data_IF_461854387493
#
_entry.id   IF_461854387493
#
_cell.length_a   1.000
_cell.length_b   1.000
_cell.length_c   1.000
_cell.angle_alpha   90.00
_cell.angle_beta   90.00
_cell.angle_gamma   90.00
#
_symmetry.space_group_name_H-M   'P 1'
#
loop_
_entity.id
_entity.type
_entity.pdbx_description
1 polymer ?
#
# COMPACT_ATOMS: atom_id res chain seq x y z
N UNK A 1 18.52 -26.49 1.42
CA UNK A 1 17.15 -26.03 2.27
C UNK A 1 17.62 -24.18 2.45
N UNK A 2 16.38 -23.21 2.09
CA UNK A 2 17.16 -21.85 2.32
C UNK A 2 16.47 -20.98 3.05
N UNK A 3 17.33 -21.78 4.60
CA UNK A 3 16.92 -21.64 6.08
C UNK A 3 17.29 -20.10 6.02
N UNK A 4 18.42 -19.36 5.12
CA UNK A 4 19.16 -18.21 5.13
C UNK A 4 18.31 -16.67 4.57
N UNK A 5 16.85 -17.14 3.73
CA UNK A 5 15.89 -16.63 3.10
C UNK A 5 14.99 -15.91 4.15
N UNK A 6 14.80 -14.55 3.59
CA UNK A 6 13.76 -13.61 4.43
C UNK A 6 12.57 -14.56 4.03
N UNK A 7 11.54 -14.46 5.30
CA UNK A 7 10.30 -15.82 5.34
C UNK A 7 9.55 -14.86 4.44
N UNK A 8 8.84 -13.30 4.27
CA UNK A 8 8.30 -12.95 3.23
C UNK A 8 8.77 -12.90 1.89
N UNK A 9 10.13 -13.42 1.85
CA UNK A 9 10.41 -13.73 0.23
C UNK A 9 10.49 -15.18 -0.12
N UNK A 10 10.30 -15.70 0.96
CA UNK A 10 9.77 -17.41 0.60
C UNK A 10 8.33 -17.35 0.43
N UNK A 11 6.99 -16.55 0.94
CA UNK A 11 6.16 -16.80 0.90
C UNK A 11 5.56 -16.47 -0.38
N UNK A 12 5.75 -15.34 -0.83
CA UNK A 12 6.08 -14.40 -2.40
C UNK A 12 6.15 -15.07 -3.74
N UNK A 13 7.89 -15.51 -3.31
CA UNK A 13 8.01 -16.53 -4.32
C UNK A 13 6.98 -17.79 -4.20
N UNK A 14 6.76 -18.86 -3.59
CA UNK A 14 5.69 -19.54 -3.62
C UNK A 14 4.23 -19.43 -3.88
N UNK A 15 4.07 -17.77 -3.23
CA UNK A 15 2.59 -17.48 -4.00
C UNK A 15 2.95 -17.62 -5.35
N UNK A 16 3.90 -17.12 -6.36
CA UNK A 16 3.64 -16.65 -7.45
C UNK A 16 3.53 -18.01 -8.50
N UNK A 17 4.76 -19.18 -8.10
CA UNK A 17 4.67 -20.41 -8.40
C UNK A 17 4.16 -21.17 -8.01
N UNK A 18 2.90 -20.81 -6.93
CA UNK A 18 1.53 -21.64 -6.86
C UNK A 18 0.67 -21.28 -7.91
N UNK A 19 0.65 -19.71 -7.77
CA UNK A 19 -0.69 -19.51 -9.02
C UNK A 19 -0.18 -19.64 -10.32
N UNK A 20 0.71 -19.97 -11.37
CA UNK A 20 1.30 -20.61 -12.29
C UNK A 20 0.93 -22.34 -12.05
N UNK A 21 1.14 -22.86 -11.60
CA UNK A 21 1.22 -24.19 -11.24
C UNK A 21 -0.68 -24.33 -10.75
N UNK A 22 -1.43 -23.53 -10.51
CA UNK A 22 -2.96 -23.74 -10.73
C UNK A 22 -3.80 -23.54 -11.98
N UNK A 23 -2.94 -23.38 -12.75
CA UNK A 23 -3.32 -23.50 -14.38
C UNK A 23 -4.22 -22.15 -14.70
N UNK A 24 -5.08 -21.13 -13.69
CA UNK A 24 -5.92 -20.08 -13.84
C UNK A 24 -4.70 -18.91 -14.87
N UNK A 25 -3.68 -19.29 -14.86
CA UNK A 25 -2.85 -17.68 -15.35
C UNK A 25 -1.69 -18.14 -16.78
N UNK A 26 -2.24 -18.07 -17.68
CA UNK A 26 -0.56 -18.53 -18.65
C UNK A 26 0.27 -18.20 -18.87
N UNK A 27 1.30 -18.53 -18.81
CA UNK A 27 2.92 -18.13 -18.82
C UNK A 27 3.39 -17.51 -20.20
N UNK A 28 2.56 -17.55 -21.34
CA UNK A 28 3.03 -17.27 -22.32
C UNK A 28 2.62 -15.39 -22.47
N UNK A 29 1.69 -15.42 -21.86
CA UNK A 29 0.82 -14.38 -21.47
C UNK A 29 0.39 -13.51 -20.59
N UNK A 30 0.87 -14.02 -19.26
CA UNK A 30 1.22 -13.47 -18.09
C UNK A 30 2.82 -12.78 -17.78
N UNK A 31 2.95 -11.55 -17.08
CA UNK A 31 3.83 -10.76 -16.18
C UNK A 31 3.86 -11.22 -15.23
N UNK A 32 4.90 -10.87 -14.17
CA UNK A 32 4.98 -10.69 -12.96
C UNK A 32 5.69 -9.29 -12.80
N UNK A 33 4.90 -8.61 -11.93
CA UNK A 33 5.21 -7.41 -11.75
C UNK A 33 5.50 -7.24 -9.70
N UNK A 34 6.58 -6.75 -9.24
CA UNK A 34 6.81 -6.91 -7.89
C UNK A 34 7.84 -5.37 -7.98
N UNK A 35 7.37 -5.02 -6.69
CA UNK A 35 8.02 -3.93 -5.91
C UNK A 35 9.35 -4.35 -5.70
N UNK A 36 10.30 -3.41 -5.41
CA UNK A 36 11.66 -3.38 -4.92
C UNK A 36 12.13 -2.15 -4.22
N UNK A 37 12.19 -2.63 -2.90
CA UNK A 37 13.02 -1.32 -2.22
C UNK A 37 14.29 -1.73 -2.59
N UNK A 38 15.40 -0.21 -2.15
CA UNK A 38 16.48 -0.43 -2.41
C UNK A 38 17.48 -0.81 -0.66
N UNK A 39 18.70 -0.85 -0.53
CA UNK A 39 19.14 -0.91 0.46
C UNK A 39 19.47 -2.22 0.75
N UNK A 40 19.58 -2.49 2.29
CA UNK A 40 19.69 -3.56 2.80
C UNK A 40 18.95 -4.93 3.21
N UNK A 41 17.54 -4.09 2.98
CA UNK A 41 16.35 -5.13 2.85
C UNK A 41 16.47 -6.45 1.52
N UNK A 42 15.99 -7.72 1.66
CA UNK A 42 15.87 -8.58 0.93
C UNK A 42 14.88 -8.63 -0.33
N UNK A 43 13.93 -7.55 0.33
CA UNK A 43 13.13 -7.09 -1.08
C UNK A 43 13.98 -6.63 -1.96
N UNK A 44 15.26 -5.70 -2.06
CA UNK A 44 16.26 -5.80 -3.08
C UNK A 44 16.93 -6.89 -4.12
N UNK A 45 16.53 -7.68 -3.78
CA UNK A 45 16.83 -9.35 -4.24
C UNK A 45 15.68 -10.54 -4.66
N UNK A 46 14.33 -9.70 -4.72
CA UNK A 46 13.22 -10.49 -5.11
C UNK A 46 13.11 -11.16 -6.45
N UNK A 47 13.33 -9.78 -7.48
CA UNK A 47 13.50 -9.89 -8.73
C UNK A 47 14.27 -11.55 -9.12
N UNK A 48 15.27 -11.68 -8.50
CA UNK A 48 16.12 -12.50 -8.83
C UNK A 48 15.81 -14.30 -8.55
N UNK A 49 15.02 -14.21 -6.87
CA UNK A 49 14.78 -14.95 -6.27
C UNK A 49 13.46 -15.34 -7.40
N UNK A 50 12.48 -14.50 -7.77
CA UNK A 50 11.13 -15.18 -8.56
C UNK A 50 11.75 -15.33 -10.20
N UNK A 51 12.95 -15.19 -10.46
CA UNK A 51 13.26 -15.75 -11.96
C UNK A 51 13.74 -16.99 -11.80
N UNK A 52 14.70 -17.26 -10.55
CA UNK A 52 15.18 -18.44 -10.40
C UNK A 52 13.94 -19.48 -10.60
N UNK A 53 13.43 -19.26 -9.22
CA UNK A 53 11.89 -19.76 -9.06
C UNK A 53 11.35 -20.16 -10.33
N UNK A 54 10.77 -19.19 -11.16
CA UNK A 54 9.77 -19.60 -12.52
C UNK A 54 10.63 -20.25 -13.87
N UNK A 55 12.30 -20.01 -13.58
CA UNK A 55 13.26 -20.67 -14.29
C UNK A 55 13.02 -22.89 -13.58
N UNK A 56 13.21 -22.54 -12.46
CA UNK A 56 13.32 -23.99 -12.09
C UNK A 56 12.06 -24.87 -12.18
N UNK A 57 10.71 -24.31 -12.79
CA UNK A 57 9.11 -24.77 -12.38
C UNK A 57 9.15 -24.64 -13.84
N UNK A 58 9.75 -24.19 -14.86
CA UNK A 58 9.66 -24.39 -16.40
C UNK A 58 8.84 -23.42 -17.32
N UNK A 59 8.74 -22.03 -16.23
CA UNK A 59 8.34 -21.31 -16.91
C UNK A 59 9.04 -19.75 -17.43
N UNK A 60 10.43 -20.03 -18.18
CA UNK A 60 12.01 -19.68 -18.27
C UNK A 60 11.21 -18.41 -19.02
N UNK A 61 10.02 -18.16 -19.34
CA UNK A 61 9.60 -17.32 -20.97
C UNK A 61 8.72 -15.70 -19.72
N UNK A 62 8.59 -16.29 -18.65
CA UNK A 62 7.58 -15.43 -18.29
C UNK A 62 8.51 -13.89 -17.65
N UNK A 63 7.85 -12.61 -18.29
CA UNK A 63 8.22 -12.06 -17.68
C UNK A 63 8.46 -11.26 -16.47
N UNK A 64 9.35 -10.94 -15.22
CA UNK A 64 9.53 -10.39 -14.49
C UNK A 64 9.90 -9.04 -14.06
N UNK A 65 9.07 -7.93 -13.69
CA UNK A 65 9.27 -6.43 -13.83
C UNK A 65 9.08 -6.03 -12.54
N UNK A 66 9.98 -4.84 -12.12
CA UNK A 66 10.05 -4.34 -10.87
C UNK A 66 9.64 -3.06 -11.23
N UNK A 67 8.96 -2.46 -9.81
CA UNK A 67 8.30 -1.29 -9.97
C UNK A 67 9.46 -0.76 -8.61
N UNK A 68 10.31 -0.25 -8.74
CA UNK A 68 11.41 0.19 -7.83
C UNK A 68 11.61 1.90 -8.16
N UNK A 69 11.62 2.70 -7.02
CA UNK A 69 11.46 3.81 -6.63
C UNK A 69 12.81 4.69 -6.21
N UNK A 70 13.56 4.98 -7.05
CA UNK A 70 15.00 5.48 -6.29
C UNK A 70 15.99 4.34 -6.06
N UNK A 71 15.79 3.36 -5.96
CA UNK A 71 17.01 2.54 -5.69
C UNK A 71 18.23 1.51 -6.32
N UNK A 72 18.22 2.83 -7.34
CA UNK A 72 19.59 2.40 -8.43
C UNK A 72 19.35 1.07 -8.92
N UNK A 73 18.00 0.48 -9.02
CA UNK A 73 17.71 -1.04 -9.71
C UNK A 73 17.52 -1.07 -10.87
N UNK A 74 18.03 -0.92 -11.63
CA UNK A 74 17.47 -1.13 -13.21
C UNK A 74 16.66 -1.98 -13.22
N UNK A 75 15.78 -1.90 -13.93
CA UNK A 75 14.63 -2.80 -14.38
C UNK A 75 14.98 -3.52 -15.81
N UNK A 76 15.72 -4.40 -15.99
CA UNK A 76 16.24 -5.88 -16.72
C UNK A 76 15.65 -6.01 -17.86
N UNK A 77 13.91 -5.75 -17.81
CA UNK A 77 13.31 -6.30 -18.86
C UNK A 77 13.31 -4.80 -19.44
N UNK A 78 13.46 -5.54 -20.87
CA UNK A 78 13.86 -4.40 -22.15
C UNK A 78 12.03 -4.24 -22.25
N UNK A 79 12.10 -3.10 -23.17
CA UNK A 79 10.25 -2.28 -23.26
C UNK A 79 10.06 -1.98 -22.32
N UNK A 80 9.90 -2.32 -21.36
CA UNK A 80 8.70 -1.76 -19.64
C UNK A 80 9.78 -0.36 -19.74
N UNK A 81 8.69 0.68 -19.95
CA UNK A 81 8.77 2.01 -19.79
C UNK A 81 7.66 2.74 -19.12
N UNK A 82 7.78 3.31 -18.08
CA UNK A 82 6.79 4.05 -17.80
C UNK A 82 7.16 5.77 -17.16
N UNK A 83 5.93 6.13 -17.40
CA UNK A 83 6.09 7.88 -17.32
C UNK A 83 6.04 7.90 -16.31
N UNK A 84 6.45 8.64 -15.10
CA UNK A 84 6.76 8.34 -13.87
C UNK A 84 6.05 9.96 -13.60
N UNK A 85 6.20 11.08 -14.31
CA UNK A 85 5.54 12.19 -13.94
C UNK A 85 4.20 12.27 -14.23
N UNK A 86 3.51 11.23 -15.18
CA UNK A 86 1.99 11.17 -15.61
C UNK A 86 1.81 10.01 -14.31
N UNK A 87 2.29 8.90 -14.22
CA UNK A 87 1.69 7.79 -13.31
C UNK A 87 1.64 8.04 -11.74
N UNK A 88 2.80 8.97 -11.60
CA UNK A 88 3.25 9.45 -10.13
C UNK A 88 2.37 9.89 -9.29
N UNK A 89 1.07 11.22 -9.57
CA UNK A 89 0.17 11.48 -9.19
C UNK A 89 -0.95 10.95 -9.14
N UNK A 90 -1.50 10.16 -9.43
CA UNK A 90 -2.63 9.10 -9.49
C UNK A 90 -2.12 7.47 -8.72
N UNK A 91 -0.86 7.32 -8.28
CA UNK A 91 -0.28 6.48 -7.71
C UNK A 91 -0.53 6.83 -5.98
N UNK A 92 -0.02 8.31 -6.04
CA UNK A 92 -0.06 9.09 -4.52
C UNK A 92 -1.60 8.93 -4.61
N UNK A 93 -2.38 9.69 -5.05
CA UNK A 93 -3.66 9.71 -4.66
C UNK A 93 -4.21 8.65 -4.46
N UNK A 94 -4.38 7.34 -5.27
CA UNK A 94 -4.85 5.74 -4.94
C UNK A 94 -4.77 5.56 -3.65
N UNK A 95 -3.09 5.64 -3.20
CA UNK A 95 -2.61 5.09 -1.93
C UNK A 95 -3.33 5.99 -1.00
N UNK A 96 -3.40 7.25 -1.26
CA UNK A 96 -4.33 7.88 -0.24
C UNK A 96 -5.65 7.78 -0.07
N UNK A 97 -6.57 7.19 -1.11
CA UNK A 97 -7.19 7.07 -1.26
C UNK A 97 -8.21 5.73 -0.43
N UNK A 98 -7.26 4.96 -0.99
CA UNK A 98 -7.17 3.79 0.03
C UNK A 98 -7.35 3.51 1.23
N UNK A 99 -6.07 3.81 1.85
CA UNK A 99 -5.84 4.30 3.07
C UNK A 99 -6.78 5.26 4.04
N UNK A 100 -7.27 6.36 2.58
CA UNK A 100 -8.67 6.94 4.01
C UNK A 100 -9.90 5.71 3.56
N UNK A 101 -9.93 5.17 2.64
CA UNK A 101 -11.11 3.71 2.80
C UNK A 101 -11.04 3.01 3.72
N UNK A 102 -9.86 2.32 4.03
CA UNK A 102 -9.55 1.89 4.78
C UNK A 102 -9.69 2.37 6.58
N UNK A 103 -9.48 3.33 6.74
CA UNK A 103 -10.00 4.39 8.18
C UNK A 103 -11.19 4.51 8.04
N UNK A 104 -12.03 4.40 7.36
CA UNK A 104 -13.37 4.67 7.23
C UNK A 104 -14.33 3.22 7.93
N UNK A 105 -13.36 2.07 6.50
CA UNK A 105 -13.90 0.21 7.12
C UNK A 105 -13.94 0.34 8.61
N UNK A 106 -12.53 0.74 8.82
CA UNK A 106 -12.12 -0.03 10.23
C UNK A 106 -13.00 1.05 11.62
N UNK A 107 -12.94 1.89 11.49
CA UNK A 107 -13.89 2.85 12.22
C UNK A 107 -15.54 1.89 12.34
N UNK A 108 -15.84 2.14 11.40
CA UNK A 108 -17.50 1.77 10.92
C UNK A 108 -17.59 0.01 11.00
N UNK A 109 -17.17 -0.61 10.80
CA UNK A 109 -17.17 -1.82 10.99
C UNK A 109 -17.61 -2.35 12.48
N UNK A 110 -17.10 -1.86 13.08
CA UNK A 110 -17.56 -1.89 14.67
C UNK A 110 -18.50 -1.42 15.24
N UNK A 111 -19.16 -0.19 14.61
CA UNK A 111 -20.65 0.35 14.61
C UNK A 111 -21.32 0.32 13.59
N UNK A 112 -20.89 -0.43 13.02
CA UNK A 112 -22.42 -1.02 11.68
C UNK A 112 -23.72 -1.05 12.41
N UNK A 113 -24.87 -0.19 11.99
CA UNK A 113 -26.10 -0.96 12.43
C UNK A 113 -26.64 -2.41 11.70
N UNK A 114 -26.03 -2.99 9.98
CA UNK A 114 -26.59 -4.33 10.16
C UNK A 114 -25.26 -4.61 9.53
N UNK A 115 -24.91 -5.54 10.34
CA UNK A 115 -23.44 -6.50 9.94
C UNK A 115 -23.23 -6.60 8.27
N UNK A 116 -21.86 -6.42 8.16
CA UNK A 116 -21.40 -6.64 6.53
C UNK A 116 -21.71 -5.03 5.69
N UNK A 117 -22.49 -4.04 6.31
CA UNK A 117 -22.75 -3.04 5.91
C UNK A 117 -21.30 -2.29 5.73
N UNK A 118 -20.44 -2.38 6.28
CA UNK A 118 -19.07 -1.49 5.94
C UNK A 118 -18.40 -2.06 5.25
N UNK A 119 -18.68 -3.74 4.96
CA UNK A 119 -17.66 -4.09 4.04
C UNK A 119 -17.78 -3.96 2.84
N UNK A 120 -19.71 -4.26 2.78
CA UNK A 120 -19.89 -3.66 1.04
C UNK A 120 -19.24 -2.14 0.59
N UNK A 121 -19.64 -1.23 1.93
CA UNK A 121 -19.19 0.41 0.88
C UNK A 121 -17.48 -0.11 0.95
N UNK A 122 -16.65 -0.26 1.62
CA UNK A 122 -15.73 -0.33 1.44
C UNK A 122 -15.28 -0.91 0.34
N UNK A 123 -16.09 -2.52 -0.54
CA UNK A 123 -15.91 -2.40 -1.54
C UNK A 123 -16.24 -1.87 -2.40
N UNK A 124 -17.67 -1.69 -2.76
CA UNK A 124 -18.45 -0.40 -3.47
C UNK A 124 -17.47 0.76 -4.14
N UNK A 125 -16.72 1.47 -2.92
CA UNK A 125 -16.20 2.49 -3.35
C UNK A 125 -14.53 2.48 -3.80
N UNK A 126 -13.87 1.04 -3.93
CA UNK A 126 -12.71 0.45 -3.85
C UNK A 126 -13.39 0.50 -5.45
N UNK A 127 -14.26 -0.71 -5.78
CA UNK A 127 -14.42 -0.58 -7.19
C UNK A 127 -14.95 0.33 -7.87
N UNK A 128 -15.64 1.13 -7.79
CA UNK A 128 -16.17 2.47 -8.50
C UNK A 128 -14.86 3.29 -8.44
N UNK A 129 -13.95 3.47 -7.83
CA UNK A 129 -12.46 4.20 -7.96
C UNK A 129 -11.78 3.92 -9.22
N UNK A 130 -11.82 2.28 -9.82
CA UNK A 130 -11.23 1.85 -11.05
C UNK A 130 -11.07 2.84 -12.03
N UNK A 131 -12.48 3.14 -12.45
CA UNK A 131 -12.43 3.79 -13.71
C UNK A 131 -11.62 5.53 -13.57
N UNK A 132 -11.92 6.07 -12.49
CA UNK A 132 -11.32 7.30 -12.20
C UNK A 132 -9.54 6.75 -11.92
N UNK A 133 -9.16 5.81 -11.89
CA UNK A 133 -7.70 5.49 -11.73
C UNK A 133 -7.40 5.32 -12.88
N UNK A 134 -8.43 4.85 -14.09
CA UNK A 134 -7.98 4.51 -15.47
C UNK A 134 -8.16 5.91 -16.32
N UNK A 135 -8.84 6.59 -15.69
CA UNK A 135 -8.58 8.18 -16.74
C UNK A 135 -7.50 9.14 -16.06
N UNK A 136 -6.77 8.78 -14.91
CA UNK A 136 -6.07 9.28 -14.54
C UNK A 136 -5.84 10.49 -14.00
N UNK A 137 -6.92 10.71 -13.10
CA UNK A 137 -7.72 11.64 -12.53
C UNK A 137 -7.71 11.87 -10.90
N UNK A 138 -6.43 12.15 -10.29
CA UNK A 138 -5.98 12.21 -8.97
C UNK A 138 -6.56 12.87 -8.14
N UNK A 139 -7.51 14.24 -8.71
CA UNK A 139 -7.99 15.28 -8.14
C UNK A 139 -9.65 14.71 -7.44
N UNK A 140 -10.22 14.19 -8.57
CA UNK A 140 -11.40 13.54 -8.72
C UNK A 140 -11.77 12.35 -7.75
N UNK A 141 -10.20 11.33 -7.77
CA UNK A 141 -10.29 10.13 -6.87
C UNK A 141 -10.77 10.62 -5.56
N UNK A 142 -9.51 11.38 -5.04
CA UNK A 142 -9.61 12.22 -3.89
C UNK A 142 -10.87 12.81 -3.54
N UNK A 143 -11.71 13.84 -4.20
CA UNK A 143 -12.51 14.23 -3.43
C UNK A 143 -13.69 13.21 -3.91
N UNK A 144 -13.99 12.10 -4.37
CA UNK A 144 -14.47 10.92 -3.97
C UNK A 144 -14.83 10.18 -2.71
N UNK A 145 -13.61 10.41 -1.96
CA UNK A 145 -13.27 10.39 -0.13
C UNK A 145 -14.72 10.80 0.35
N UNK A 146 -15.08 11.93 -0.01
CA UNK A 146 -16.15 12.80 0.92
C UNK A 146 -17.59 12.06 0.40
N UNK A 147 -17.98 11.11 -0.52
CA UNK A 147 -18.99 10.79 -0.56
C UNK A 147 -18.78 9.15 0.23
N UNK A 148 -18.11 8.84 0.36
CA UNK A 148 -17.46 7.71 1.06
C UNK A 148 -17.84 8.26 2.53
N UNK A 149 -16.93 9.36 3.82
CA UNK A 149 -17.26 9.34 4.29
C UNK A 149 -18.57 10.07 4.80
N UNK A 150 -19.50 10.24 4.26
CA UNK A 150 -21.13 10.45 4.37
C UNK A 150 -21.92 9.31 4.31
N UNK A 151 -20.96 8.13 3.26
CA UNK A 151 -22.09 6.80 3.31
C UNK A 151 -21.78 6.04 4.81
N UNK A 152 -20.28 6.52 4.91
CA UNK A 152 -19.90 5.70 5.74
C UNK A 152 -20.86 6.03 7.04
N UNK A 153 -21.17 7.59 7.59
CA UNK A 153 -21.80 7.89 8.78
C UNK A 153 -23.25 7.05 8.87
N UNK A 154 -23.83 7.43 7.67
CA UNK A 154 -24.78 6.67 7.50
C UNK A 154 -25.11 5.08 7.84
N UNK A 155 -24.35 4.41 8.26
CA UNK A 155 -24.50 3.24 8.60
C UNK A 155 -24.16 3.18 10.30
N UNK A 156 -23.21 4.12 10.71
CA UNK A 156 -22.76 3.75 11.53
C UNK A 156 -23.63 4.39 12.93
N UNK A 157 -23.70 3.58 13.92
CA UNK A 157 -24.00 3.77 15.40
C UNK A 157 -23.17 4.87 16.22
N UNK A 158 -23.96 5.75 17.31
CA UNK A 158 -23.19 6.82 17.89
C UNK A 158 -22.44 5.49 18.91
N UNK A 159 -21.20 4.67 18.98
CA UNK A 159 -20.78 4.06 19.95
C UNK A 159 -19.73 4.75 19.81
N UNK A 160 -18.85 4.10 21.43
CA UNK A 160 -17.39 4.65 21.73
C UNK A 160 -17.19 3.00 21.46
N UNK A 161 -15.79 2.93 20.80
CA UNK A 161 -14.98 1.61 21.10
C UNK A 161 -13.98 1.81 21.28
N UNK A 162 -13.19 0.64 22.15
CA UNK A 162 -11.58 0.55 22.46
C UNK A 162 -10.75 0.73 20.97
N UNK A 163 -9.79 1.01 21.00
CA UNK A 163 -8.82 1.25 19.75
C UNK A 163 -7.85 0.69 20.19
N UNK A 164 -6.71 -0.02 19.21
CA UNK A 164 -6.03 -1.20 18.88
C UNK A 164 -5.32 -0.68 17.55
N UNK A 165 -4.20 -0.27 17.98
CA UNK A 165 -3.01 -0.05 16.40
C UNK A 165 -2.27 -1.37 15.77
N UNK A 166 -2.07 -1.79 14.89
CA UNK A 166 -1.43 -2.99 14.75
C UNK A 166 -0.26 -2.25 14.42
N UNK A 167 0.73 -3.09 15.25
CA UNK A 167 2.23 -2.86 14.46
C UNK A 167 2.78 -3.84 14.65
N UNK A 168 4.24 -3.86 13.98
CA UNK A 168 5.08 -4.54 13.28
C UNK A 168 6.19 -4.98 12.11
N UNK A 169 6.56 -5.93 10.98
CA UNK A 169 7.04 -6.24 10.02
C UNK A 169 5.75 -5.94 9.43
N UNK A 170 5.93 -5.12 7.55
CA UNK A 170 5.08 -4.62 6.92
C UNK A 170 4.07 -6.05 6.21
N UNK A 171 4.76 -7.12 5.99
CA UNK A 171 4.24 -8.47 5.78
C UNK A 171 3.24 -8.56 6.55
N UNK A 172 3.89 -8.88 7.91
CA UNK A 172 2.94 -9.47 9.21
C UNK A 172 1.54 -8.32 8.72
N UNK A 173 1.68 -7.05 9.06
CA UNK A 173 0.35 -5.95 9.26
C UNK A 173 -0.46 -5.95 8.04
N UNK A 174 0.14 -7.04 6.76
CA UNK A 174 -0.66 -6.30 5.97
C UNK A 174 -1.43 -7.42 5.49
N UNK A 175 -0.32 -9.12 6.00
CA UNK A 175 -1.44 -10.54 5.37
C UNK A 175 -1.79 -11.00 6.60
N UNK A 176 -3.05 -11.08 6.27
CA UNK A 176 -4.10 -12.07 6.99
C UNK A 176 -3.59 -12.92 7.62
N UNK A 177 -3.31 -14.05 6.91
CA UNK A 177 -2.54 -15.43 7.09
C UNK A 177 -1.31 -15.13 8.38
N UNK A 178 -0.33 -14.52 7.81
CA UNK A 178 0.67 -14.27 8.18
C UNK A 178 0.51 -13.78 10.06
N UNK A 179 -0.78 -12.29 10.11
CA UNK A 179 -0.93 -11.93 11.61
C UNK A 179 -2.37 -13.10 11.89
N UNK A 180 -2.17 -14.36 11.73
CA UNK A 180 -2.99 -15.44 12.28
C UNK A 180 -4.86 -14.44 12.18
N UNK A 181 -4.86 -13.79 11.39
CA UNK A 181 -6.09 -13.04 11.38
C UNK A 181 -6.70 -12.40 12.80
N UNK A 182 -6.18 -12.06 13.26
CA UNK A 182 -6.15 -11.13 14.83
C UNK A 182 -6.63 -10.10 14.26
N UNK A 183 -6.57 -9.57 12.76
CA UNK A 183 -7.79 -8.22 12.66
C UNK A 183 -8.95 -8.64 12.50
N UNK A 184 -9.70 -9.34 12.16
CA UNK A 184 -10.96 -10.03 12.39
C UNK A 184 -11.23 -10.44 13.60
N UNK A 185 -10.41 -10.96 14.59
CA UNK A 185 -10.66 -11.53 16.10
C UNK A 185 -11.25 -10.09 16.48
N UNK A 186 -10.58 -9.12 16.13
CA UNK A 186 -10.26 -7.75 17.01
C UNK A 186 -11.87 -6.96 16.56
N UNK A 187 -12.21 -7.12 15.69
CA UNK A 187 -13.56 -6.65 14.93
C UNK A 187 -14.68 -7.88 15.40
N UNK A 188 -14.51 -8.73 15.97
CA UNK A 188 -15.49 -9.62 16.25
C UNK A 188 -15.62 -9.39 17.81
N UNK A 189 -14.94 -8.78 18.48
CA UNK A 189 -14.74 -8.38 19.69
C UNK A 189 -15.15 -6.50 19.93
N UNK A 190 -15.44 -6.17 18.76
CA UNK A 190 -15.95 -4.75 18.81
C UNK A 190 -14.76 -3.38 19.44
N UNK A 191 -13.51 -4.12 18.69
CA UNK A 191 -12.43 -3.07 18.80
C UNK A 191 -12.50 -2.76 17.95
N UNK A 192 -12.01 -1.52 17.65
CA UNK A 192 -11.63 -0.27 16.66
C UNK A 192 -10.37 -0.79 16.24
N UNK A 193 -10.19 -1.30 15.02
CA UNK A 193 -8.67 -1.30 14.27
C UNK A 193 -8.20 -0.47 13.94
N UNK A 194 -7.03 0.58 14.44
CA UNK A 194 -6.10 1.37 13.67
C UNK A 194 -5.56 0.45 12.37
N UNK A 195 -5.40 0.83 11.23
CA UNK A 195 -5.18 0.16 10.39
C UNK A 195 -3.52 0.52 10.19
N UNK A 196 -2.68 -0.03 9.95
CA UNK A 196 -1.32 0.39 9.06
C UNK A 196 -1.73 0.90 7.97
N UNK A 197 -0.79 1.55 7.69
CA UNK A 197 -1.41 2.97 6.35
C UNK A 197 0.02 2.34 5.46
N UNK A 198 -0.69 2.16 4.43
CA UNK A 198 1.08 2.34 3.23
C UNK A 198 1.21 3.59 2.26
N UNK A 199 0.83 4.90 2.78
CA UNK A 199 1.31 5.85 2.54
C UNK A 199 2.51 6.26 4.20
N UNK A 200 1.92 6.17 5.16
CA UNK A 200 3.30 6.19 6.20
C UNK A 200 4.72 5.19 5.80
N UNK A 201 4.24 4.22 5.05
CA UNK A 201 5.27 3.68 4.43
C UNK A 201 6.40 4.73 3.57
N UNK A 202 5.63 5.08 2.59
CA UNK A 202 6.29 5.78 1.54
C UNK A 202 6.50 6.90 2.18
N UNK A 203 6.01 8.18 2.64
CA UNK A 203 6.13 9.02 3.39
C UNK A 203 7.92 9.08 4.72
N UNK A 204 7.79 7.52 5.14
CA UNK A 204 9.12 7.42 6.04
C UNK A 204 10.47 7.22 5.22
N UNK A 205 10.25 6.93 3.55
CA UNK A 205 11.20 7.13 3.00
C UNK A 205 11.74 8.63 2.66
N UNK A 206 10.72 9.43 3.10
CA UNK A 206 11.08 10.90 2.81
C UNK A 206 12.23 11.05 3.91
N UNK A 207 11.98 10.98 5.50
CA UNK A 207 12.39 10.68 6.57
C UNK A 207 14.06 10.10 6.41
N UNK A 208 13.88 9.09 6.24
CA UNK A 208 14.79 8.78 5.75
C UNK A 208 15.94 8.71 5.16
N UNK A 209 15.72 9.24 3.84
CA UNK A 209 16.36 10.19 3.53
C UNK A 209 16.80 11.38 3.65
N UNK A 210 16.61 12.18 4.62
CA UNK A 210 16.72 13.34 5.16
C UNK A 210 17.81 12.90 5.97
N UNK A 211 17.32 12.07 7.44
CA UNK A 211 18.23 11.74 8.16
C UNK A 211 19.53 11.15 7.90
N UNK A 212 19.64 10.19 6.87
CA UNK A 212 20.63 9.68 6.12
C UNK A 212 22.09 10.75 5.56
N UNK A 213 21.06 11.56 4.57
CA UNK A 213 21.65 12.85 4.19
C UNK A 213 22.15 13.55 5.40
N UNK A 214 21.63 14.06 6.47
CA UNK A 214 22.07 14.85 7.49
C UNK A 214 22.92 13.94 8.43
N UNK A 215 23.15 12.90 8.33
CA UNK A 215 23.94 12.19 9.09
C UNK A 215 25.43 11.76 8.50
N UNK A 216 25.67 12.27 7.22
CA UNK A 216 26.54 11.62 6.02
C UNK A 216 27.03 10.28 6.20
N UNK A 217 25.41 9.68 6.05
CA UNK A 217 25.49 8.41 5.80
C UNK A 217 25.24 8.04 4.74
N UNK A 218 24.89 8.71 3.98
CA UNK A 218 24.66 8.92 2.15
C UNK A 218 25.18 10.29 1.78
N UNK A 219 25.79 9.47 0.82
CA UNK A 219 26.31 10.75 -0.36
C UNK A 219 24.96 11.76 -1.07
N UNK A 220 25.14 13.41 -0.74
CA UNK A 220 23.78 13.76 -1.39
C UNK A 220 24.21 13.72 -2.80
N UNK A 221 23.03 12.99 -3.29
CA UNK A 221 22.57 12.91 -5.20
C UNK A 221 21.44 13.72 -5.35
N UNK A 222 20.83 14.61 -4.27
CA UNK A 222 19.70 15.42 -4.58
C UNK A 222 19.84 16.01 -3.53
N UNK A 223 19.62 17.96 -4.45
CA UNK A 223 19.45 19.05 -3.35
C UNK A 223 18.14 19.09 -2.47
N UNK A 224 18.66 19.68 -1.12
CA UNK A 224 17.80 19.34 0.04
C UNK A 224 16.51 20.17 -0.27
N UNK A 225 16.23 21.24 -1.17
CA UNK A 225 14.92 21.84 -1.41
C UNK A 225 14.52 21.32 -2.93
N UNK A 226 14.72 20.44 -3.18
CA UNK A 226 14.22 18.97 -4.25
C UNK A 226 13.02 18.29 -3.29
N UNK A 227 13.61 17.86 -2.66
CA UNK A 227 12.84 16.59 -1.46
C UNK A 227 12.39 17.22 -0.25
N UNK A 228 12.47 18.82 -0.22
CA UNK A 228 11.60 19.48 0.51
C UNK A 228 10.09 19.58 -0.39
N UNK A 229 10.40 20.04 -1.56
CA UNK A 229 9.37 20.81 -2.64
C UNK A 229 8.48 19.08 -2.50
N UNK A 230 9.15 18.18 -2.75
CA UNK A 230 8.36 16.67 -2.87
C UNK A 230 7.31 16.55 -1.90
N UNK A 231 8.44 16.55 -0.93
CA UNK A 231 7.58 16.65 0.81
C UNK A 231 6.49 17.47 0.65
N UNK A 232 6.76 18.73 0.75
CA UNK A 232 5.40 19.43 0.65
C UNK A 232 4.54 19.58 -0.07
N UNK A 233 4.85 18.49 -1.37
CA UNK A 233 3.55 18.36 -2.48
C UNK A 233 2.65 17.11 -1.88
N UNK A 234 3.44 16.35 -1.42
CA UNK A 234 2.18 15.03 -0.68
C UNK A 234 1.81 15.36 0.83
N UNK A 235 2.70 16.23 1.30
CA UNK A 235 2.04 16.79 2.67
C UNK A 235 0.71 17.77 2.31
N UNK A 236 0.61 18.45 1.50
CA UNK A 236 -0.53 19.23 0.59
C UNK A 236 -2.13 18.26 0.22
N UNK A 237 -1.34 16.95 -0.46
CA UNK A 237 -2.68 15.71 -0.63
C UNK A 237 -2.92 15.20 0.87
N UNK A 238 -2.01 15.04 1.26
CA UNK A 238 -2.28 14.65 3.05
C UNK A 238 -3.20 15.72 3.52
N UNK A 239 -2.66 16.83 3.90
CA UNK A 239 -4.07 17.53 4.10
C UNK A 239 -5.49 17.82 3.71
N UNK A 240 -5.35 17.81 2.41
CA UNK A 240 -6.46 17.82 1.86
C UNK A 240 -7.45 16.42 2.33
N UNK A 241 -7.26 14.89 1.89
CA UNK A 241 -7.32 14.04 2.37
C UNK A 241 -8.18 13.75 4.12
N UNK A 242 -7.27 14.69 5.11
CA UNK A 242 -7.65 14.69 6.10
C UNK A 242 -9.11 15.91 6.17
N UNK A 243 -9.18 16.91 5.50
CA UNK A 243 -10.37 17.85 5.36
C UNK A 243 -11.32 17.07 4.80
N UNK A 244 -11.37 16.27 3.86
CA UNK A 244 -12.12 15.57 3.58
C UNK A 244 -12.59 14.68 4.96
N UNK A 245 -11.72 13.87 4.75
CA UNK A 245 -11.75 12.71 6.25
C UNK A 245 -12.62 13.33 7.49
N UNK A 246 -12.42 14.48 7.55
CA UNK A 246 -13.44 14.99 9.15
C UNK A 246 -14.88 14.87 8.68
N UNK A 247 -15.45 14.96 7.46
CA UNK A 247 -16.58 14.40 7.40
C UNK A 247 -17.55 12.83 7.84
N UNK A 248 -16.36 12.46 8.17
CA UNK A 248 -16.70 11.37 9.06
C UNK A 248 -16.27 11.06 10.38
N UNK A 249 -17.41 11.01 11.12
CA UNK A 249 -16.97 11.23 12.66
C UNK A 249 -16.73 10.65 13.39
N UNK A 250 -15.75 9.48 13.05
CA UNK A 250 -14.96 8.74 13.77
C UNK A 250 -13.60 8.96 12.99
N UNK A 251 -13.10 9.53 12.07
CA UNK A 251 -12.35 9.63 11.40
C UNK A 251 -10.83 9.95 12.51
N UNK A 252 -9.69 9.27 12.23
CA UNK A 252 -8.48 10.17 12.87
C UNK A 252 -7.39 10.49 11.43
N UNK A 253 -6.95 11.57 11.62
CA UNK A 253 -6.14 12.32 10.49
C UNK A 253 -5.18 11.28 10.48
N UNK A 254 -4.53 11.34 9.14
CA UNK A 254 -3.52 11.10 9.01
C UNK A 254 -2.16 12.23 9.77
N UNK A 255 -1.12 11.48 10.35
CA UNK A 255 -0.21 12.19 10.83
C UNK A 255 0.84 12.21 10.08
N UNK A 256 1.58 13.96 11.14
CA UNK A 256 2.65 13.85 10.41
C UNK A 256 4.30 13.08 10.69
N UNK A 257 4.30 12.44 10.01
CA UNK A 257 6.04 11.16 10.17
C UNK A 257 6.48 12.05 11.06
N UNK A 258 7.22 13.49 11.15
CA UNK A 258 8.04 14.40 11.18
C UNK A 258 7.88 15.05 12.84
N UNK A 259 6.03 14.64 13.57
CA UNK A 259 5.76 15.53 14.32
C UNK A 259 6.22 13.99 15.62
#
# INVERSE_FOLDING_TARGET
SNNEVCYPATLIVGDIVKAFKSGRYDPANTCVAITQTGGQCRASNYISLIKKALIENGYTNTPVVSLAFGSGIENEQSGFKVNWLKVLPIILASVLYSDCIAKFYYAAVVREKERGQAARLRDLYLDTAQPIIQKNKPEDLLSYSYLAARDFNKICEQRSCHKVGIVGEIFLKFNPFAQKDVTSWLINQKIEVIPPLISDFFMQGFVNLKVRQNQHLQRKLTPDFVIDWLYKKVQKQINKVNEIGKSFNYFIPFESIFE
#
